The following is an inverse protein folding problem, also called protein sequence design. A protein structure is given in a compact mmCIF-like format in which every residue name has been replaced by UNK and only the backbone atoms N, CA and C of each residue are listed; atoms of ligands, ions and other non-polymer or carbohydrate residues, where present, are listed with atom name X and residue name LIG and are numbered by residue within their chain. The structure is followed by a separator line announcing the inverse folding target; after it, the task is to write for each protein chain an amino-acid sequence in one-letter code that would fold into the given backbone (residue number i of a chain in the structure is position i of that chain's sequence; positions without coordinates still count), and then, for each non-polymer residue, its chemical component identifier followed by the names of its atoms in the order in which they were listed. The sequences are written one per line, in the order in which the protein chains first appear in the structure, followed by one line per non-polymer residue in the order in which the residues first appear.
data_IF_369929279233
#
_entry.id   IF_369929279233
#
_cell.length_a   1.000
_cell.length_b   1.000
_cell.length_c   1.000
_cell.angle_alpha   90.00
_cell.angle_beta   90.00
_cell.angle_gamma   90.00
#
_symmetry.space_group_name_H-M   'P 1'
#
loop_
_entity.id
_entity.type
_entity.pdbx_description
1 polymer ?
#
# COMPACT_ATOMS: atom_id res chain seq x y z
N UNK A 1 14.81 12.29 2.62
CA UNK A 1 15.19 13.96 2.61
C UNK A 1 14.33 14.24 3.89
N UNK A 2 15.37 15.68 4.45
CA UNK A 2 14.57 16.36 5.56
C UNK A 2 14.15 17.52 5.30
N UNK A 3 13.19 17.72 4.92
CA UNK A 3 12.27 19.30 4.71
C UNK A 3 12.78 20.44 5.89
N UNK A 4 13.20 21.39 5.67
CA UNK A 4 13.43 22.61 6.49
C UNK A 4 11.95 22.85 7.99
N UNK A 5 11.90 23.30 8.71
CA UNK A 5 10.96 23.34 9.66
C UNK A 5 9.97 24.30 8.98
N UNK A 6 8.62 23.76 9.01
CA UNK A 6 7.58 24.49 8.61
C UNK A 6 7.13 25.27 9.51
N UNK A 7 6.94 26.48 8.87
CA UNK A 7 6.64 28.07 9.60
C UNK A 7 5.20 28.15 9.25
N UNK A 8 4.50 27.70 10.24
CA UNK A 8 2.52 28.35 9.95
C UNK A 8 2.92 29.85 10.23
N UNK A 9 1.39 30.46 9.95
CA UNK A 9 0.98 31.55 9.52
C UNK A 9 1.02 32.00 11.32
N UNK A 10 0.60 33.08 11.75
CA UNK A 10 0.29 33.68 13.15
C UNK A 10 -0.45 34.92 13.01
N UNK A 11 -1.38 34.25 14.15
CA UNK A 11 -2.43 35.62 14.42
C UNK A 11 -1.81 36.85 14.34
N UNK A 12 -0.53 37.03 14.61
CA UNK A 12 0.29 38.23 14.28
C UNK A 12 0.84 38.86 13.10
N UNK A 13 1.10 37.87 12.14
CA UNK A 13 1.68 38.38 10.69
C UNK A 13 0.42 38.49 10.29
N UNK A 14 -0.81 38.62 10.81
CA UNK A 14 -1.67 39.55 10.06
C UNK A 14 -2.69 40.28 11.01
N UNK A 15 -1.91 41.01 11.70
CA UNK A 15 -2.41 42.01 12.46
C UNK A 15 -2.54 43.07 11.16
N UNK A 16 -4.12 43.73 11.45
CA UNK A 16 -4.84 44.46 10.83
C UNK A 16 -5.25 44.12 9.35
N UNK A 17 -5.28 42.99 9.16
CA UNK A 17 -5.87 41.98 7.77
C UNK A 17 -7.07 42.12 8.22
N UNK A 18 -8.65 41.90 7.30
CA UNK A 18 -9.87 41.89 7.39
C UNK A 18 -9.90 40.48 8.35
N UNK A 19 -11.17 40.25 9.18
CA UNK A 19 -11.72 39.48 9.80
C UNK A 19 -11.64 38.22 9.06
N UNK A 20 -12.19 38.34 8.04
CA UNK A 20 -12.46 36.96 7.30
C UNK A 20 -11.14 35.85 6.77
N UNK A 21 -9.83 36.62 7.37
CA UNK A 21 -8.70 36.08 6.45
C UNK A 21 -8.04 35.09 7.65
N UNK A 22 -8.87 35.28 9.43
CA UNK A 22 -8.64 34.94 10.73
C UNK A 22 -9.40 33.35 10.10
N UNK A 23 -10.64 33.22 9.48
CA UNK A 23 -11.07 31.84 9.09
C UNK A 23 -10.69 31.06 7.99
N UNK A 24 -9.64 31.59 7.32
CA UNK A 24 -8.82 31.19 6.05
C UNK A 24 -7.54 30.24 6.54
N UNK A 25 -7.18 30.63 8.11
CA UNK A 25 -5.91 30.33 8.66
C UNK A 25 -5.27 29.23 9.02
N UNK A 26 -6.39 29.25 9.76
CA UNK A 26 -6.67 27.08 9.92
C UNK A 26 -6.76 26.32 9.29
N UNK A 27 -7.02 26.11 8.24
CA UNK A 27 -7.42 25.60 7.14
C UNK A 27 -6.46 25.09 6.69
N UNK A 28 -5.46 26.87 5.93
CA UNK A 28 -4.18 26.40 5.04
C UNK A 28 -3.10 25.80 6.13
N UNK A 29 -3.19 26.16 7.74
CA UNK A 29 -2.12 25.81 8.24
C UNK A 29 -2.26 23.99 8.51
N UNK A 30 -3.82 23.76 8.34
CA UNK A 30 -3.73 22.78 8.85
C UNK A 30 -3.44 21.40 6.97
N UNK A 31 -3.37 22.47 6.30
CA UNK A 31 -2.89 21.68 4.74
C UNK A 31 -1.68 21.74 4.61
N UNK A 32 -0.85 22.84 4.86
CA UNK A 32 0.48 22.86 4.98
C UNK A 32 1.57 22.15 5.52
N UNK A 33 0.20 21.26 6.89
CA UNK A 33 0.64 20.52 8.29
C UNK A 33 0.90 19.15 7.61
N UNK A 34 -0.31 18.91 6.77
CA UNK A 34 -0.48 17.81 6.15
C UNK A 34 0.59 17.55 5.10
N UNK A 35 0.72 17.73 4.47
CA UNK A 35 1.47 17.83 3.34
C UNK A 35 3.00 18.15 3.77
N UNK A 36 3.57 18.60 4.84
CA UNK A 36 4.81 19.13 5.39
C UNK A 36 4.90 17.03 5.72
N UNK A 37 4.45 16.99 6.40
CA UNK A 37 4.25 15.26 7.60
C UNK A 37 4.34 14.45 6.52
N UNK A 38 3.40 14.53 5.19
CA UNK A 38 3.01 13.40 4.25
C UNK A 38 5.29 13.17 3.11
N UNK A 39 5.45 14.47 3.00
CA UNK A 39 6.90 14.88 2.69
C UNK A 39 7.69 14.14 3.45
N UNK A 40 8.18 14.71 4.79
CA UNK A 40 9.40 14.57 5.78
C UNK A 40 8.98 12.80 6.23
N UNK A 41 8.10 12.62 6.17
CA UNK A 41 8.37 10.97 6.41
C UNK A 41 8.60 9.71 5.23
N UNK A 42 8.77 10.35 4.17
CA UNK A 42 8.75 9.92 2.90
C UNK A 42 7.47 9.21 2.28
N UNK A 43 7.05 9.33 1.59
CA UNK A 43 5.38 9.13 0.99
C UNK A 43 5.69 7.55 0.81
N UNK A 44 5.35 6.66 2.24
CA UNK A 44 5.52 5.38 2.05
C UNK A 44 3.88 4.90 0.71
N UNK A 45 4.30 3.46 0.15
CA UNK A 45 3.65 2.93 -0.72
C UNK A 45 1.86 2.78 -0.31
N UNK A 46 1.90 2.51 0.89
CA UNK A 46 0.47 2.89 1.64
C UNK A 46 -0.55 3.95 1.49
N UNK A 47 0.64 5.11 1.73
CA UNK A 47 -0.06 6.46 1.46
C UNK A 47 -0.29 7.11 -0.05
N UNK A 48 0.56 6.18 -0.99
CA UNK A 48 0.37 6.32 -2.58
C UNK A 48 -0.99 5.74 -2.87
N UNK A 49 -2.03 6.33 -3.10
CA UNK A 49 -3.58 6.31 -3.74
C UNK A 49 -3.28 5.04 -5.00
N UNK A 50 -2.29 5.30 -5.98
CA UNK A 50 -2.09 4.57 -6.78
C UNK A 50 -1.04 2.99 -6.39
N UNK A 51 -0.84 2.97 -5.51
CA UNK A 51 -0.22 1.59 -4.91
C UNK A 51 -0.74 1.13 -3.63
N UNK A 52 -0.84 -0.19 -3.98
CA UNK A 52 -1.53 -1.06 -2.66
C UNK A 52 -0.36 -1.90 -2.02
N UNK A 53 -0.32 -2.41 -0.52
CA UNK A 53 0.19 -3.31 0.05
C UNK A 53 -0.79 -4.28 0.08
N UNK A 54 -0.91 -5.62 -0.31
CA UNK A 54 -1.64 -6.59 0.51
C UNK A 54 -1.11 -7.75 1.44
N UNK A 55 -1.24 -7.80 2.74
CA UNK A 55 -0.94 -9.38 2.79
C UNK A 55 -2.06 -10.35 2.80
N UNK A 56 -1.59 -11.59 2.29
CA UNK A 56 -2.35 -12.93 2.11
C UNK A 56 -2.04 -13.91 2.38
N UNK A 57 -2.95 -14.48 3.74
CA UNK A 57 -2.54 -16.11 3.24
C UNK A 57 -2.53 -16.86 2.74
N UNK A 58 -1.56 -17.93 2.52
CA UNK A 58 -1.47 -18.81 1.22
C UNK A 58 -1.37 -20.32 1.67
N UNK A 59 -2.23 -21.13 1.85
CA UNK A 59 -2.24 -23.00 2.13
C UNK A 59 -1.86 -23.37 1.02
N UNK A 60 -0.81 -24.03 1.01
CA UNK A 60 -0.91 -25.44 -0.43
C UNK A 60 -1.25 -26.38 0.20
N UNK A 61 -1.98 -27.12 -1.13
CA UNK A 61 -2.07 -28.80 -0.48
C UNK A 61 -1.80 -29.72 -1.28
N UNK A 62 -1.73 -30.89 -1.00
CA UNK A 62 -0.75 -31.89 -1.73
C UNK A 62 -1.29 -31.94 -3.08
N UNK A 63 -2.42 -31.02 -3.21
CA UNK A 63 -2.80 -31.19 -5.09
C UNK A 63 -2.09 -29.82 -5.66
N UNK A 64 -1.17 -28.69 -4.76
CA UNK A 64 -0.10 -27.86 -5.54
C UNK A 64 0.99 -28.30 -6.94
N UNK A 65 0.99 -27.93 -7.47
CA UNK A 65 0.86 -26.26 -7.65
C UNK A 65 -0.82 -26.03 -8.63
N UNK A 66 -1.72 -26.65 -8.74
CA UNK A 66 -3.08 -26.67 -8.91
C UNK A 66 -3.76 -25.86 -7.43
N UNK A 67 -4.39 -24.96 -7.19
CA UNK A 67 -4.60 -24.56 -6.42
C UNK A 67 -6.16 -23.59 -6.72
N UNK A 68 -6.85 -22.91 -5.39
CA UNK A 68 -8.52 -22.59 -6.30
C UNK A 68 -7.56 -21.13 -5.94
N UNK A 69 -8.40 -20.34 -6.87
CA UNK A 69 -7.60 -18.68 -7.10
C UNK A 69 -8.38 -18.36 -5.75
N UNK A 70 -7.59 -16.79 -5.56
CA UNK A 70 -8.00 -16.01 -5.01
C UNK A 70 -8.69 -14.63 -5.19
N UNK A 71 -9.85 -14.72 -4.62
CA UNK A 71 -10.22 -12.69 -4.84
C UNK A 71 -10.35 -11.75 -3.98
N UNK A 72 -9.93 -10.78 -4.37
CA UNK A 72 -10.51 -9.73 -3.26
C UNK A 72 -10.48 -8.47 -3.82
N UNK A 73 -11.30 -7.81 -3.24
CA UNK A 73 -11.45 -6.03 -3.92
C UNK A 73 -10.44 -5.42 -3.69
N UNK A 74 -9.72 -4.62 -4.78
CA UNK A 74 -8.71 -3.55 -4.80
C UNK A 74 -9.11 -2.23 -4.26
N UNK A 75 -7.71 -1.67 -3.39
CA UNK A 75 -8.43 -0.58 -2.57
C UNK A 75 -7.69 0.79 -3.74
N UNK A 76 -7.28 0.16 -5.06
CA UNK A 76 -6.53 1.30 -5.86
C UNK A 76 -8.66 1.82 -6.44
N UNK A 77 -8.13 3.24 -7.04
CA UNK A 77 -9.13 4.13 -7.44
C UNK A 77 -9.24 4.05 -8.47
N UNK A 78 -7.84 3.67 -9.49
CA UNK A 78 -7.94 3.07 -11.23
C UNK A 78 -7.73 1.66 -11.00
N UNK A 79 -7.48 1.31 -12.22
CA UNK A 79 -7.29 -0.05 -12.61
C UNK A 79 -6.28 -0.57 -12.01
N UNK A 80 -5.84 -2.00 -11.48
CA UNK A 80 -4.16 -2.05 -11.58
C UNK A 80 -4.06 -2.70 -12.99
N UNK A 81 -2.17 -2.18 -13.01
CA UNK A 81 -1.59 -2.19 -14.39
C UNK A 81 -0.45 -3.27 -13.63
N UNK A 82 -0.22 -3.43 -12.22
CA UNK A 82 1.13 -4.07 -12.23
C UNK A 82 0.53 -5.42 -10.68
N UNK A 83 1.11 -6.02 -10.05
CA UNK A 83 1.18 -7.08 -9.44
C UNK A 83 2.28 -7.61 -9.28
N UNK A 84 3.30 -7.31 -8.06
CA UNK A 84 3.96 -8.06 -7.63
C UNK A 84 4.11 -8.32 -6.76
N UNK A 85 4.96 -9.70 -6.44
CA UNK A 85 5.22 -10.47 -4.78
C UNK A 85 6.46 -9.63 -4.35
N UNK A 86 6.55 -8.93 -3.53
CA UNK A 86 7.46 -8.49 -2.64
C UNK A 86 8.00 -9.42 -1.63
N UNK A 87 7.11 -10.49 -0.66
CA UNK A 87 8.08 -11.16 -0.09
C UNK A 87 7.19 -12.89 -0.22
N UNK A 88 7.55 -13.58 0.00
CA UNK A 88 6.76 -15.00 0.51
C UNK A 88 7.66 -15.92 0.95
N UNK A 89 7.10 -15.87 2.34
CA UNK A 89 8.03 -16.95 3.45
C UNK A 89 6.65 -18.04 4.18
N UNK A 90 6.97 -18.92 4.40
CA UNK A 90 6.71 -20.07 5.48
C UNK A 90 6.50 -19.33 6.94
N UNK A 91 4.53 -19.57 7.04
CA UNK A 91 4.09 -18.82 8.21
C UNK A 91 4.47 -19.16 9.48
N UNK A 92 4.84 -20.08 9.81
CA UNK A 92 5.08 -21.03 10.59
C UNK A 92 6.27 -20.99 11.26
N UNK A 93 8.03 -20.94 10.30
CA UNK A 93 8.97 -21.51 10.66
C UNK A 93 9.40 -19.35 9.93
N UNK A 94 8.59 -19.10 9.41
CA UNK A 94 9.40 -17.60 8.79
C UNK A 94 10.59 -17.55 8.09
N UNK A 95 10.88 -18.74 7.39
CA UNK A 95 11.66 -19.01 6.12
C UNK A 95 11.34 -18.54 4.90
N UNK A 96 12.02 -17.34 4.02
CA UNK A 96 11.66 -17.19 2.88
C UNK A 96 11.59 -18.36 1.64
N UNK A 97 10.61 -18.22 0.83
CA UNK A 97 10.70 -19.39 -0.30
C UNK A 97 11.63 -19.48 -1.40
N UNK A 98 12.23 -21.03 -1.06
CA UNK A 98 13.11 -21.32 -2.09
C UNK A 98 13.27 -20.68 -3.58
N UNK A 99 12.51 -20.78 -3.78
CA UNK A 99 12.49 -20.21 -5.70
C UNK A 99 11.88 -18.62 -5.54
N UNK A 100 11.57 -18.51 -7.14
CA UNK A 100 11.11 -17.20 -7.55
C UNK A 100 9.42 -18.00 -7.68
N UNK A 101 9.03 -16.48 -6.71
CA UNK A 101 7.27 -17.24 -6.40
C UNK A 101 6.54 -15.94 -7.44
N UNK A 102 5.58 -16.74 -8.28
CA UNK A 102 5.00 -16.09 -9.52
C UNK A 102 3.29 -16.22 -9.40
N UNK A 103 2.80 -14.83 -8.96
CA UNK A 103 1.09 -14.93 -8.89
C UNK A 103 0.90 -14.54 -10.01
N UNK A 104 0.15 -15.29 -11.12
CA UNK A 104 -0.62 -14.85 -12.10
C UNK A 104 -1.80 -14.29 -11.71
N UNK A 105 -2.24 -12.96 -12.37
CA UNK A 105 -3.58 -12.06 -11.76
C UNK A 105 -4.45 -11.31 -13.22
N UNK A 106 -5.76 -11.20 -12.57
CA UNK A 106 -6.11 -10.43 -13.61
C UNK A 106 -6.56 -8.87 -12.41
N UNK A 107 -7.21 -7.97 -13.00
CA UNK A 107 -8.34 -7.32 -12.78
C UNK A 107 -9.60 -6.80 -13.24
N UNK A 108 -10.52 -7.56 -12.58
CA UNK A 108 -11.96 -7.18 -13.08
C UNK A 108 -12.94 -6.52 -12.70
N UNK A 109 -13.39 -5.23 -13.26
CA UNK A 109 -14.07 -4.37 -12.32
C UNK A 109 -13.69 -3.84 -11.00
N UNK A 110 -11.90 -4.35 -10.43
CA UNK A 110 -11.50 -3.73 -9.53
C UNK A 110 -11.64 -4.89 -8.15
N UNK A 111 -11.63 -6.23 -9.07
CA UNK A 111 -11.55 -7.23 -8.02
C UNK A 111 -10.27 -8.16 -8.73
N UNK A 112 -9.35 -7.96 -8.06
CA UNK A 112 -7.89 -8.93 -8.28
C UNK A 112 -7.97 -10.97 -8.07
N UNK A 113 -8.21 -10.74 -8.84
CA UNK A 113 -8.38 -12.45 -9.08
C UNK A 113 -6.40 -12.92 -9.14
N UNK A 114 -6.52 -13.58 -8.23
CA UNK A 114 -5.11 -14.44 -8.49
C UNK A 114 -5.00 -15.72 -8.76
N UNK A 115 -4.52 -16.54 -9.76
CA UNK A 115 -4.46 -17.76 -9.93
C UNK A 115 -3.54 -18.73 -9.14
N UNK A 116 -3.26 -19.81 -9.66
CA UNK A 116 -2.10 -20.60 -8.47
C UNK A 116 -1.15 -20.37 -8.55
N UNK A 117 -0.19 -19.78 -7.39
CA UNK A 117 0.43 -18.98 -7.33
C UNK A 117 1.95 -20.13 -7.37
N UNK A 118 3.08 -20.19 -8.20
CA UNK A 118 3.94 -21.11 -8.25
C UNK A 118 5.34 -20.68 -7.56
N UNK A 119 6.51 -21.60 -7.49
CA UNK A 119 7.61 -21.73 -7.33
C UNK A 119 7.28 -21.98 -5.25
N UNK A 120 6.35 -22.06 -5.07
CA UNK A 120 6.38 -22.71 -3.38
C UNK A 120 6.28 -24.55 -3.09
N UNK A 121 6.44 -24.76 -2.06
CA UNK A 121 6.15 -26.11 -1.54
C UNK A 121 4.81 -26.77 -0.98
N UNK A 122 4.61 -27.79 -1.45
CA UNK A 122 3.11 -28.37 -1.12
C UNK A 122 2.78 -28.64 0.32
N UNK A 123 1.56 -28.69 0.61
CA UNK A 123 1.23 -28.99 2.04
C UNK A 123 1.87 -27.71 3.07
N UNK A 124 2.31 -26.54 2.76
CA UNK A 124 2.47 -25.42 3.26
C UNK A 124 2.03 -24.57 3.78
N UNK A 125 1.84 -23.41 4.68
CA UNK A 125 1.22 -21.98 5.19
C UNK A 125 2.03 -21.02 4.77
N UNK A 126 1.98 -20.58 3.87
CA UNK A 126 2.72 -19.30 3.41
C UNK A 126 2.01 -17.35 3.72
N UNK A 127 3.26 -16.84 4.05
CA UNK A 127 2.44 -15.46 4.11
C UNK A 127 3.01 -14.52 2.96
N UNK A 128 2.38 -14.73 1.84
CA UNK A 128 2.57 -13.57 0.95
C UNK A 128 2.37 -12.26 1.00
N UNK A 129 3.05 -11.24 0.64
CA UNK A 129 3.39 -9.82 0.84
C UNK A 129 3.03 -9.59 -0.62
N UNK A 130 2.36 -8.56 -1.19
CA UNK A 130 2.14 -8.41 -2.78
C UNK A 130 2.27 -6.87 -2.78
N UNK A 131 2.49 -6.02 -3.89
CA UNK A 131 2.48 -4.61 -4.29
C UNK A 131 1.54 -4.81 -5.67
N UNK A 132 0.31 -4.12 -5.37
CA UNK A 132 -0.59 -3.95 -6.66
C UNK A 132 -0.68 -1.97 -7.21
N UNK A 133 -0.26 -1.90 -8.49
CA UNK A 133 0.17 -0.56 -8.61
C UNK A 133 -1.04 -0.33 -10.07
#
# INVERSE_FOLDING_TARGET
MRLPALKKILLEDIAGAPDWIRGVIYPINSFMEAVYQALNKNISDDQNIAVQIKEISYITTSAYPVMSDIEFVSGLKIKATGLVVLAAFDSDTYVPAAGAVYAPWQDVNGTITIGSITGLLASKSYTIRLRIS
#
